data_IF_325422546541
#
_entry.id   IF_325422546541
#
_cell.length_a   1.000
_cell.length_b   1.000
_cell.length_c   1.000
_cell.angle_alpha   90.00
_cell.angle_beta   90.00
_cell.angle_gamma   90.00
#
_symmetry.space_group_name_H-M   'P 1'
#
loop_
_entity.id
_entity.type
_entity.pdbx_description
1 polymer ?
#
# COMPACT_ATOMS: atom_id res chain seq x y z
N UNK A 1 4.29 19.94 18.82
CA UNK A 1 5.55 19.39 18.74
C UNK A 1 6.33 21.19 19.41
N UNK A 2 7.39 21.15 19.68
CA UNK A 2 8.33 21.84 20.68
C UNK A 2 9.57 21.48 20.09
N UNK A 3 10.36 22.38 19.71
CA UNK A 3 12.17 22.44 19.58
C UNK A 3 12.58 22.98 20.74
N UNK A 4 13.50 21.73 21.03
CA UNK A 4 14.37 22.04 22.20
C UNK A 4 15.61 22.73 21.88
N UNK A 5 15.75 23.91 22.52
CA UNK A 5 16.67 25.52 22.99
C UNK A 5 17.86 24.78 23.61
N UNK A 6 17.73 24.50 24.56
CA UNK A 6 19.13 24.01 25.38
C UNK A 6 18.61 22.89 26.13
N UNK A 7 19.69 21.75 26.13
CA UNK A 7 19.82 20.16 27.00
C UNK A 7 19.34 20.76 28.03
N UNK A 8 19.03 19.75 28.48
CA UNK A 8 18.19 19.08 30.01
C UNK A 8 18.73 17.48 30.44
N UNK A 9 19.57 17.32 31.41
CA UNK A 9 19.79 15.73 31.76
C UNK A 9 18.74 15.74 33.26
N UNK A 10 17.79 14.64 33.40
CA UNK A 10 16.77 13.98 33.96
C UNK A 10 17.67 14.02 35.76
N UNK A 11 16.41 14.87 36.51
CA UNK A 11 17.17 14.71 37.73
C UNK A 11 16.06 13.82 38.96
N UNK A 12 15.13 13.41 38.08
CA UNK A 12 13.93 12.63 38.07
C UNK A 12 13.80 10.96 37.22
N UNK A 13 13.19 10.11 37.59
CA UNK A 13 13.50 8.98 36.57
C UNK A 13 12.29 8.95 35.15
N UNK A 14 11.09 10.10 36.19
CA UNK A 14 10.04 10.64 34.85
C UNK A 14 10.08 11.65 34.19
N UNK A 15 11.92 12.26 34.49
CA UNK A 15 12.04 13.40 33.37
C UNK A 15 12.58 13.17 32.46
N UNK A 16 12.45 13.64 31.04
CA UNK A 16 12.95 13.12 29.73
C UNK A 16 14.00 13.67 29.11
N UNK A 17 15.04 13.33 29.22
CA UNK A 17 16.37 13.71 28.81
C UNK A 17 16.16 14.33 27.22
N UNK A 18 16.56 15.41 27.52
CA UNK A 18 16.59 16.72 26.03
C UNK A 18 17.82 16.94 25.62
N UNK A 19 18.31 17.00 24.25
CA UNK A 19 19.23 18.14 23.90
C UNK A 19 18.77 19.14 22.85
N UNK A 20 19.81 19.90 22.56
CA UNK A 20 19.09 21.03 21.72
C UNK A 20 19.13 20.59 20.31
N UNK A 21 18.20 21.06 19.68
CA UNK A 21 17.80 20.85 18.44
C UNK A 21 16.70 19.10 18.46
N UNK A 22 16.63 18.58 19.47
CA UNK A 22 15.90 17.84 19.20
C UNK A 22 13.78 17.68 19.40
N UNK A 23 13.12 17.40 18.96
CA UNK A 23 11.40 17.61 18.77
C UNK A 23 10.95 16.83 19.56
N UNK A 24 10.15 17.69 20.05
CA UNK A 24 9.47 16.52 20.96
C UNK A 24 7.71 16.63 20.67
N UNK A 25 7.44 16.31 20.83
CA UNK A 25 5.55 15.74 20.95
C UNK A 25 5.36 16.20 21.69
N UNK A 26 3.94 16.96 21.77
CA UNK A 26 3.68 17.42 23.07
C UNK A 26 1.97 17.20 23.04
N UNK A 27 1.07 16.30 23.94
CA UNK A 27 -0.62 16.14 23.49
C UNK A 27 -0.91 16.81 24.42
N UNK A 28 -1.73 17.84 23.63
CA UNK A 28 -2.81 18.74 24.55
C UNK A 28 -3.50 18.63 26.11
N UNK A 29 -4.34 17.30 25.53
CA UNK A 29 -4.68 16.52 25.95
C UNK A 29 -4.13 15.81 27.67
N UNK A 30 -3.18 15.77 27.55
CA UNK A 30 -2.41 15.30 28.72
C UNK A 30 -1.90 16.41 29.92
N UNK A 31 -2.09 17.23 29.41
CA UNK A 31 -1.05 18.52 30.25
C UNK A 31 -1.83 18.98 31.45
N UNK A 32 -2.98 18.22 31.45
CA UNK A 32 -4.09 18.78 32.68
C UNK A 32 -3.55 18.49 33.93
N UNK A 33 -2.20 18.13 34.46
CA UNK A 33 -1.78 17.07 35.58
C UNK A 33 -0.68 17.58 36.00
N UNK A 34 -0.05 18.44 34.79
CA UNK A 34 1.53 18.91 35.19
C UNK A 34 1.04 20.11 35.36
N UNK A 35 2.90 20.00 36.54
CA UNK A 35 3.36 21.32 37.73
C UNK A 35 3.48 22.58 36.33
N UNK A 36 3.30 23.81 37.35
CA UNK A 36 3.66 25.06 36.26
C UNK A 36 4.94 25.34 35.61
N UNK A 37 5.04 25.34 34.50
CA UNK A 37 6.77 25.09 33.91
C UNK A 37 7.08 23.95 33.46
N UNK A 38 6.60 22.61 33.76
CA UNK A 38 6.58 21.31 33.00
C UNK A 38 5.90 21.39 32.13
N UNK A 39 6.65 20.52 30.81
CA UNK A 39 5.33 19.71 29.79
C UNK A 39 5.56 18.51 29.78
N UNK A 40 4.95 17.29 29.81
CA UNK A 40 5.07 16.22 29.55
C UNK A 40 4.73 15.64 28.20
N UNK A 41 6.43 15.26 27.39
CA UNK A 41 6.12 14.92 25.96
C UNK A 41 7.11 13.45 25.72
N UNK A 42 6.93 13.65 24.18
CA UNK A 42 7.43 12.41 23.81
C UNK A 42 8.71 12.54 22.67
N UNK A 43 9.69 11.98 23.34
CA UNK A 43 11.09 12.91 22.37
C UNK A 43 10.93 11.57 21.07
N UNK A 44 11.00 12.99 19.96
CA UNK A 44 11.10 12.16 18.48
C UNK A 44 12.70 11.30 18.24
N UNK A 45 13.99 11.43 19.37
CA UNK A 45 15.18 11.06 18.99
C UNK A 45 14.53 9.53 19.28
N UNK A 46 14.43 9.53 20.93
CA UNK A 46 14.11 8.05 21.52
C UNK A 46 13.22 7.84 21.92
N UNK A 47 12.12 7.96 21.36
CA UNK A 47 10.41 7.27 21.64
C UNK A 47 10.19 7.37 22.62
N UNK A 48 11.09 7.72 23.89
CA UNK A 48 10.85 8.41 25.56
C UNK A 48 9.73 9.24 25.77
N UNK A 49 9.06 8.85 26.46
CA UNK A 49 8.08 9.42 26.94
C UNK A 49 8.57 10.06 28.48
N UNK A 50 8.23 11.51 28.97
CA UNK A 50 8.74 12.01 30.30
C UNK A 50 8.71 13.92 30.20
N UNK A 51 8.54 14.21 31.66
CA UNK A 51 8.56 15.59 31.71
C UNK A 51 9.83 16.13 31.64
N UNK A 52 9.46 17.55 30.75
CA UNK A 52 10.80 18.35 30.62
C UNK A 52 10.63 20.32 30.88
N UNK A 53 11.37 20.62 30.82
CA UNK A 53 11.11 22.43 31.56
C UNK A 53 10.57 22.86 30.81
N UNK A 54 9.34 23.38 30.44
CA UNK A 54 8.55 24.09 29.34
C UNK A 54 9.50 25.36 28.45
N UNK A 55 10.37 26.25 29.80
CA UNK A 55 10.89 27.75 29.15
C UNK A 55 12.47 26.55 28.43
N UNK A 56 12.71 25.27 28.36
CA UNK A 56 13.96 24.87 27.37
C UNK A 56 13.49 24.96 26.07
N UNK A 57 12.10 25.08 25.38
CA UNK A 57 11.73 24.05 24.35
C UNK A 57 10.94 25.91 23.45
N UNK A 58 10.94 25.99 22.13
CA UNK A 58 9.36 26.87 21.90
C UNK A 58 8.79 25.87 20.68
N UNK A 59 8.09 26.76 20.52
CA UNK A 59 6.61 26.22 18.86
C UNK A 59 7.72 25.98 18.02
N UNK A 60 7.69 24.33 17.30
CA UNK A 60 7.86 24.07 16.05
C UNK A 60 7.41 24.74 14.88
N UNK A 61 7.91 25.18 13.75
CA UNK A 61 7.79 25.72 12.56
C UNK A 61 6.04 24.14 12.16
N UNK A 62 5.55 24.76 11.70
CA UNK A 62 4.27 23.60 10.82
C UNK A 62 4.98 22.75 10.03
N UNK A 63 5.69 23.07 9.51
CA UNK A 63 6.80 22.11 8.61
C UNK A 63 6.99 21.36 9.30
N UNK A 64 7.66 21.23 10.90
CA UNK A 64 8.70 20.72 11.23
C UNK A 64 7.30 19.66 12.34
N UNK A 65 6.59 19.71 12.15
CA UNK A 65 5.30 19.17 13.17
C UNK A 65 4.94 18.31 12.66
N UNK A 66 4.79 16.85 13.42
CA UNK A 66 4.55 15.60 13.74
C UNK A 66 3.34 14.88 14.44
N UNK A 67 2.85 14.21 13.63
CA UNK A 67 1.60 13.40 14.45
C UNK A 67 1.65 12.30 15.07
N UNK A 68 1.48 11.55 16.37
CA UNK A 68 1.79 10.80 16.61
C UNK A 68 0.49 9.75 16.20
N UNK A 69 0.09 8.49 15.64
CA UNK A 69 -0.90 8.17 14.78
C UNK A 69 -0.98 6.76 15.60
N UNK A 70 -0.15 5.81 16.38
CA UNK A 70 -0.27 5.12 17.08
C UNK A 70 1.19 4.72 18.41
N UNK A 71 0.74 4.01 19.21
CA UNK A 71 1.89 3.54 20.65
C UNK A 71 1.87 2.54 20.47
N UNK A 72 2.72 1.44 20.46
CA UNK A 72 2.86 0.34 20.89
C UNK A 72 3.68 -0.50 22.01
N UNK A 73 3.35 -1.00 23.11
CA UNK A 73 3.68 -1.15 23.91
C UNK A 73 4.46 -2.58 23.63
N UNK A 74 6.12 -2.86 23.87
CA UNK A 74 6.40 -4.10 23.18
C UNK A 74 6.65 -4.83 24.89
N UNK A 75 5.99 -5.44 25.51
CA UNK A 75 6.30 -6.49 26.83
C UNK A 75 7.43 -6.92 26.06
N UNK A 76 8.73 -7.02 26.98
CA UNK A 76 9.62 -8.47 26.63
C UNK A 76 9.16 -9.61 27.24
N UNK A 77 8.89 -10.30 26.10
CA UNK A 77 8.53 -11.78 26.59
C UNK A 77 9.57 -12.40 28.01
N UNK A 78 8.83 -12.07 29.12
CA UNK A 78 9.41 -13.38 30.17
C UNK A 78 9.21 -14.57 29.81
N UNK A 79 10.30 -15.42 29.47
CA UNK A 79 9.90 -16.93 29.56
C UNK A 79 9.20 -17.51 30.81
N UNK A 80 8.14 -18.17 31.06
CA UNK A 80 7.93 -19.20 31.26
C UNK A 80 6.80 -20.46 30.49
N UNK A 81 7.45 -21.43 30.78
CA UNK A 81 6.86 -22.83 30.22
C UNK A 81 6.17 -23.24 31.15
N UNK A 82 4.82 -23.43 30.64
CA UNK A 82 3.52 -24.31 31.26
C UNK A 82 2.89 -24.66 32.87
N UNK A 83 1.91 -24.17 32.71
CA UNK A 83 0.83 -25.52 33.29
C UNK A 83 -0.54 -24.90 33.00
N UNK A 84 -1.57 -26.35 32.78
CA UNK A 84 -3.07 -26.03 32.51
C UNK A 84 -3.28 -26.14 34.62
N UNK A 85 -4.68 -25.44 34.00
CA UNK A 85 -5.85 -26.09 34.61
C UNK A 85 -6.81 -25.06 35.46
N UNK A 86 -7.94 -25.21 34.62
CA UNK A 86 -9.75 -24.91 35.68
C UNK A 86 -10.11 -23.57 35.72
N UNK A 87 -10.68 -22.99 34.99
CA UNK A 87 -11.83 -22.09 35.25
C UNK A 87 -12.18 -22.07 36.94
N UNK A 88 -12.88 -21.27 37.64
CA UNK A 88 -14.79 -20.68 37.52
C UNK A 88 -15.18 -19.41 36.95
N UNK A 89 -16.25 -19.36 36.69
CA UNK A 89 -17.56 -18.53 35.94
C UNK A 89 -17.15 -17.70 37.56
N UNK A 90 -17.28 -16.03 37.62
CA UNK A 90 -17.88 -15.67 38.89
C UNK A 90 -18.89 -14.26 37.89
N UNK A 91 -20.28 -14.51 37.58
CA UNK A 91 -21.14 -13.99 37.58
C UNK A 91 -21.39 -12.80 38.89
N UNK A 92 -21.75 -11.07 38.45
CA UNK A 92 -22.48 -10.22 39.39
C UNK A 92 -22.68 -9.12 38.43
N UNK A 93 -23.87 -9.11 38.41
CA UNK A 93 -24.31 -7.70 37.36
C UNK A 93 -24.33 -6.47 37.99
N UNK A 94 -24.46 -5.71 37.14
CA UNK A 94 -24.96 -4.10 37.45
C UNK A 94 -25.41 -3.41 36.40
N UNK A 95 -26.88 -2.83 36.66
CA UNK A 95 -27.51 -2.59 35.87
C UNK A 95 -27.29 -0.55 35.70
N UNK A 96 -27.43 -0.30 34.48
CA UNK A 96 -27.17 1.02 34.05
C UNK A 96 -28.04 1.25 32.89
N UNK A 97 -29.58 1.84 33.36
CA UNK A 97 -30.30 2.37 33.02
C UNK A 97 -29.91 2.54 30.85
N UNK A 98 -31.40 1.92 30.26
CA UNK A 98 -31.40 2.51 29.12
C UNK A 98 -32.33 3.78 28.98
N UNK A 99 -32.20 4.78 28.10
CA UNK A 99 -32.98 5.14 27.05
C UNK A 99 -33.19 5.10 25.76
N UNK A 100 -34.75 3.98 25.67
CA UNK A 100 -35.28 4.22 24.80
C UNK A 100 -35.51 5.58 23.89
N UNK A 101 -35.08 5.47 22.54
CA UNK A 101 -35.54 5.99 21.24
C UNK A 101 -35.53 5.41 20.30
N UNK A 102 -36.72 4.40 19.66
CA UNK A 102 -36.53 3.76 18.17
C UNK A 102 -36.76 4.81 17.45
N UNK A 103 -35.42 5.16 16.65
CA UNK A 103 -35.57 5.22 15.25
C UNK A 103 -35.81 4.11 14.42
N UNK A 104 -36.52 3.95 13.32
CA UNK A 104 -37.03 2.80 12.88
C UNK A 104 -36.28 2.46 11.70
N UNK A 105 -36.38 1.21 11.35
CA UNK A 105 -34.69 0.23 10.97
C UNK A 105 -35.37 0.73 9.49
N UNK A 106 -36.40 1.54 9.13
CA UNK A 106 -36.75 1.56 7.87
C UNK A 106 -35.84 2.83 7.28
N UNK A 107 -35.87 3.93 8.44
CA UNK A 107 -35.26 4.92 7.88
C UNK A 107 -33.11 4.84 7.55
N UNK A 108 -32.77 3.91 8.18
CA UNK A 108 -31.64 3.37 8.08
C UNK A 108 -30.90 2.38 6.98
N UNK A 109 -32.45 1.90 6.24
CA UNK A 109 -32.11 1.23 4.90
C UNK A 109 -32.20 1.84 3.58
N UNK A 110 -33.02 3.29 3.86
CA UNK A 110 -33.13 4.52 3.15
C UNK A 110 -32.26 5.61 2.87
N UNK A 111 -31.41 5.31 3.30
CA UNK A 111 -29.73 5.76 3.80
C UNK A 111 -29.13 4.94 3.10
N UNK A 112 -28.80 3.78 2.84
CA UNK A 112 -28.06 2.54 2.26
C UNK A 112 -28.32 2.76 0.56
N UNK A 113 -29.40 3.40 0.64
CA UNK A 113 -29.29 3.84 -0.91
C UNK A 113 -28.92 5.03 -1.46
N UNK A 114 -28.76 5.77 -0.70
CA UNK A 114 -28.12 7.23 -1.19
C UNK A 114 -27.01 7.05 -2.18
N UNK A 115 -26.96 6.49 -3.47
CA UNK A 115 -26.24 6.55 -4.36
C UNK A 115 -24.88 5.80 -4.22
N UNK A 116 -24.45 4.59 -4.87
CA UNK A 116 -23.38 4.15 -4.86
C UNK A 116 -22.83 4.05 -6.03
N UNK A 117 -21.86 5.35 -5.94
CA UNK A 117 -21.44 5.65 -7.04
C UNK A 117 -20.32 4.97 -7.99
N UNK A 118 -20.31 5.05 -9.01
CA UNK A 118 -19.33 4.01 -9.81
C UNK A 118 -17.97 4.87 -9.54
N UNK A 119 -17.05 3.96 -9.48
CA UNK A 119 -15.77 4.11 -8.96
C UNK A 119 -14.86 3.86 -9.81
N UNK A 120 -13.33 4.60 -10.15
CA UNK A 120 -12.34 3.88 -10.71
C UNK A 120 -10.95 4.22 -10.36
N UNK A 121 -10.71 3.06 -9.32
CA UNK A 121 -9.38 3.16 -8.15
C UNK A 121 -8.22 2.72 -9.33
N UNK A 122 -7.20 3.53 -9.79
CA UNK A 122 -6.48 2.87 -10.49
C UNK A 122 -4.73 2.81 -9.41
N UNK A 123 -4.52 1.88 -9.34
CA UNK A 123 -3.15 2.32 -8.34
C UNK A 123 -1.42 1.84 -9.28
N UNK A 124 -0.96 2.05 -9.03
CA UNK A 124 0.90 1.40 -9.14
C UNK A 124 1.31 0.21 -8.27
N UNK A 125 1.37 -1.12 -9.07
CA UNK A 125 1.73 -2.12 -8.36
C UNK A 125 3.02 -1.51 -7.07
N UNK A 126 3.08 -2.62 -6.21
CA UNK A 126 4.44 -2.96 -4.85
C UNK A 126 5.77 -2.75 -5.34
N UNK A 127 6.63 -2.38 -4.26
CA UNK A 127 7.58 -2.50 -4.51
C UNK A 127 8.26 -3.60 -5.43
N UNK A 128 9.19 -3.66 -6.12
CA UNK A 128 9.76 -4.68 -6.70
C UNK A 128 11.20 -5.53 -6.27
N UNK A 129 11.55 -6.52 -6.23
CA UNK A 129 12.57 -7.06 -6.08
C UNK A 129 14.04 -6.30 -6.90
N UNK A 130 13.19 -6.42 -7.68
CA UNK A 130 14.67 -5.80 -8.96
C UNK A 130 14.41 -4.12 -9.02
N UNK A 131 13.94 -3.47 -7.75
CA UNK A 131 14.36 -2.21 -7.50
C UNK A 131 14.98 -1.86 -6.53
N UNK A 132 14.82 -2.72 -5.55
CA UNK A 132 15.72 -3.35 -3.77
C UNK A 132 16.85 -3.58 -4.47
N UNK A 133 17.26 -4.57 -5.10
CA UNK A 133 18.63 -5.38 -5.72
C UNK A 133 19.07 -5.39 -6.71
N UNK A 134 18.55 -4.52 -7.39
CA UNK A 134 19.31 -4.27 -8.67
C UNK A 134 18.74 -5.05 -10.06
N UNK A 135 19.70 -5.29 -11.23
CA UNK A 135 19.44 -5.90 -12.02
C UNK A 135 19.91 -7.04 -11.87
N UNK A 136 20.51 -7.45 -11.16
CA UNK A 136 20.88 -8.84 -10.61
C UNK A 136 20.62 -9.59 -10.00
N UNK A 137 19.43 -8.90 -9.05
CA UNK A 137 18.74 -9.30 -8.27
C UNK A 137 18.22 -11.26 -8.43
N UNK A 138 18.31 -11.79 -9.56
CA UNK A 138 18.42 -13.31 -9.70
C UNK A 138 19.17 -13.52 -9.30
N UNK A 139 19.98 -13.69 -10.04
CA UNK A 139 21.70 -14.53 -9.29
C UNK A 139 22.13 -14.06 -8.05
N UNK A 140 21.41 -12.85 -7.18
CA UNK A 140 21.77 -13.13 -5.61
C UNK A 140 20.20 -13.99 -4.84
N UNK A 141 19.36 -14.91 -5.12
CA UNK A 141 18.64 -15.60 -4.81
C UNK A 141 18.70 -16.85 -5.38
N UNK A 142 19.76 -17.48 -6.24
CA UNK A 142 20.05 -18.80 -6.84
C UNK A 142 20.99 -19.06 -6.25
N UNK A 143 20.86 -20.37 -5.87
CA UNK A 143 21.88 -21.36 -5.46
C UNK A 143 22.21 -21.83 -6.93
N UNK A 144 24.18 -22.78 -6.35
CA UNK A 144 24.77 -23.00 -7.80
C UNK A 144 23.69 -23.89 -8.72
N UNK A 145 23.11 -24.67 -8.16
CA UNK A 145 22.22 -25.80 -8.85
C UNK A 145 20.67 -25.38 -9.23
N UNK A 146 20.87 -23.89 -9.26
CA UNK A 146 19.84 -22.88 -9.50
C UNK A 146 18.34 -23.10 -9.11
N UNK A 147 18.50 -23.61 -7.55
CA UNK A 147 17.44 -23.47 -6.78
C UNK A 147 17.20 -22.15 -6.38
N UNK A 148 15.59 -21.58 -5.68
CA UNK A 148 15.27 -20.16 -5.28
C UNK A 148 16.09 -20.49 -3.90
N UNK A 149 16.20 -18.87 -3.38
CA UNK A 149 16.88 -19.01 -1.57
C UNK A 149 16.60 -17.40 -1.27
N UNK A 150 16.21 -17.54 -0.16
CA UNK A 150 15.79 -16.16 0.04
C UNK A 150 17.01 -15.66 0.66
N UNK A 151 18.13 -14.81 0.27
CA UNK A 151 19.48 -14.42 0.12
C UNK A 151 19.16 -13.01 1.52
N UNK A 152 18.20 -12.40 1.35
CA UNK A 152 17.89 -10.80 1.92
C UNK A 152 15.88 -11.36 2.52
N UNK A 153 15.51 -10.80 3.92
CA UNK A 153 14.71 -11.20 3.77
C UNK A 153 13.59 -10.26 3.58
N UNK A 154 14.08 -9.27 2.58
CA UNK A 154 13.15 -8.64 1.60
C UNK A 154 12.95 -9.43 0.33
N UNK A 155 13.21 -10.61 0.03
CA UNK A 155 12.78 -11.16 -0.63
C UNK A 155 11.72 -12.26 -0.39
N UNK A 156 10.70 -12.71 -1.38
CA UNK A 156 9.73 -13.44 -0.86
C UNK A 156 10.03 -14.59 -0.34
N UNK A 157 9.42 -15.01 0.56
CA UNK A 157 9.89 -16.21 0.67
C UNK A 157 9.99 -17.67 -0.25
N UNK A 158 9.05 -17.55 -0.98
CA UNK A 158 9.07 -19.07 -2.37
C UNK A 158 8.75 -18.05 -3.52
N UNK A 159 9.23 -18.65 -5.12
CA UNK A 159 8.87 -17.79 -5.89
C UNK A 159 7.89 -18.99 -6.86
N UNK A 160 6.44 -18.83 -7.51
CA UNK A 160 6.08 -18.96 -8.09
C UNK A 160 6.31 -20.31 -9.07
N UNK A 161 6.09 -21.46 -9.40
CA UNK A 161 5.90 -22.29 -10.45
C UNK A 161 6.05 -21.82 -11.68
N UNK A 162 6.83 -21.71 -12.79
CA UNK A 162 6.67 -21.40 -14.02
C UNK A 162 7.33 -22.65 -15.21
N UNK A 163 6.54 -22.83 -15.87
CA UNK A 163 6.82 -23.97 -17.06
C UNK A 163 8.43 -23.58 -17.77
N UNK A 164 8.50 -21.97 -18.08
CA UNK A 164 9.74 -21.69 -18.81
C UNK A 164 11.26 -21.76 -17.88
N UNK A 165 10.03 -21.68 -16.36
CA UNK A 165 11.62 -22.03 -15.43
C UNK A 165 12.36 -20.73 -15.07
N UNK A 166 12.94 -20.46 -13.82
CA UNK A 166 13.29 -19.25 -13.10
C UNK A 166 13.44 -18.17 -13.50
N UNK A 167 14.56 -18.62 -15.08
CA UNK A 167 15.03 -17.19 -15.53
C UNK A 167 14.03 -16.37 -15.95
N UNK A 168 12.93 -16.62 -16.14
CA UNK A 168 11.84 -15.92 -16.78
C UNK A 168 11.55 -14.52 -15.97
N UNK A 169 11.94 -14.82 -14.48
CA UNK A 169 11.85 -13.73 -13.77
C UNK A 169 12.27 -12.40 -14.05
N UNK A 170 13.84 -12.78 -14.47
CA UNK A 170 14.33 -11.03 -14.69
C UNK A 170 14.08 -9.92 -15.23
N UNK A 171 13.04 -10.56 -16.44
CA UNK A 171 12.16 -9.79 -16.83
C UNK A 171 10.62 -9.27 -16.30
N UNK A 172 10.14 -9.98 -15.58
CA UNK A 172 8.68 -9.84 -14.86
C UNK A 172 8.94 -10.17 -13.70
N UNK A 173 10.00 -9.52 -12.13
CA UNK A 173 9.75 -9.66 -11.42
C UNK A 173 8.81 -9.44 -10.34
N UNK A 174 8.67 -10.51 -9.16
CA UNK A 174 8.01 -10.05 -8.23
C UNK A 174 8.15 -9.30 -7.29
N UNK A 175 7.02 -8.53 -6.29
CA UNK A 175 7.00 -7.55 -5.35
C UNK A 175 8.64 -8.18 -4.43
N UNK A 176 8.75 -7.31 -3.41
CA UNK A 176 9.38 -7.42 -2.19
C UNK A 176 8.41 -8.04 -1.55
N UNK A 177 9.43 -8.39 0.03
CA UNK A 177 8.33 -8.55 1.37
C UNK A 177 8.08 -7.20 1.98
N UNK A 178 8.45 -6.12 1.20
CA UNK A 178 7.63 -5.08 1.83
C UNK A 178 6.46 -4.49 0.50
N UNK A 179 7.07 -4.51 -0.56
CA UNK A 179 5.82 -4.95 -1.66
C UNK A 179 4.29 -5.61 -1.51
N UNK A 180 4.69 -6.28 -0.73
CA UNK A 180 3.47 -7.51 0.01
C UNK A 180 2.76 -6.90 0.84
N UNK A 181 4.09 -6.22 1.61
CA UNK A 181 3.40 -5.40 3.58
C UNK A 181 2.54 -4.20 2.59
N UNK A 182 2.98 -3.57 1.82
CA UNK A 182 2.14 -2.33 1.09
C UNK A 182 1.32 -2.67 0.50
N UNK A 183 1.48 -3.51 0.10
CA UNK A 183 -0.31 -4.28 -0.86
C UNK A 183 -1.34 -4.66 -0.14
N UNK A 184 -1.25 -4.64 1.36
CA UNK A 184 -2.09 -5.24 1.94
C UNK A 184 -2.59 -5.13 3.09
N UNK A 185 -1.70 -3.68 3.49
CA UNK A 185 -2.03 -2.97 4.09
C UNK A 185 -3.07 -2.04 3.58
N UNK A 186 -2.94 -1.26 2.25
CA UNK A 186 -3.77 -0.74 1.39
C UNK A 186 -4.91 -1.79 1.33
N UNK A 187 -5.15 -2.85 1.42
CA UNK A 187 -5.83 -3.40 1.16
C UNK A 187 -7.08 -3.68 2.54
N UNK A 188 -6.53 -3.32 3.85
CA UNK A 188 -6.68 -3.31 4.93
C UNK A 188 -7.86 -1.89 5.37
N UNK A 189 -6.89 -0.85 4.72
CA UNK A 189 -7.22 0.34 4.40
C UNK A 189 -8.77 0.79 4.04
N UNK A 190 -8.86 0.22 2.29
CA UNK A 190 -10.05 0.32 2.07
C UNK A 190 -11.10 -0.38 2.65
N UNK A 191 -10.59 -1.53 3.63
CA UNK A 191 -11.80 -2.30 4.10
C UNK A 191 -12.14 -1.34 5.26
N UNK A 192 -11.36 -0.65 6.05
CA UNK A 192 -11.62 -0.20 7.14
C UNK A 192 -12.68 1.33 6.40
N UNK A 193 -12.34 1.88 5.19
CA UNK A 193 -13.43 2.58 4.21
C UNK A 193 -14.49 2.22 3.64
N UNK A 194 -14.72 0.95 4.22
CA UNK A 194 -15.85 0.33 3.92
C UNK A 194 -16.15 0.31 1.86
N UNK A 195 -14.84 0.47 1.35
CA UNK A 195 -14.94 0.23 -0.22
C UNK A 195 -15.60 -0.65 -0.99
N UNK A 196 -16.49 -0.57 -1.50
CA UNK A 196 -17.34 -1.68 -2.26
C UNK A 196 -16.82 -2.19 -3.47
N UNK A 197 -15.71 -2.74 -3.82
CA UNK A 197 -14.75 -3.15 -4.74
C UNK A 197 -15.54 -4.53 -5.63
N UNK A 198 -16.08 -3.92 -6.78
CA UNK A 198 -17.03 -5.32 -7.49
C UNK A 198 -15.90 -6.03 -8.46
N UNK A 199 -15.18 -5.31 -9.11
CA UNK A 199 -14.14 -5.81 -9.86
C UNK A 199 -12.25 -5.47 -9.67
N UNK A 200 -12.05 -6.40 -9.55
CA UNK A 200 -10.49 -6.22 -9.43
C UNK A 200 -9.47 -6.58 -11.03
N UNK A 201 -9.06 -5.34 -11.51
CA UNK A 201 -8.36 -5.74 -12.97
C UNK A 201 -6.91 -5.83 -12.41
N UNK A 202 -6.32 -6.14 -13.56
CA UNK A 202 -4.51 -5.88 -13.33
C UNK A 202 -3.90 -5.98 -14.42
N UNK A 203 -2.61 -5.74 -14.89
CA UNK A 203 -1.44 -6.00 -15.82
C UNK A 203 -1.10 -7.28 -15.73
N UNK A 204 -0.88 -7.88 -16.76
CA UNK A 204 -0.41 -9.39 -16.76
C UNK A 204 1.09 -9.48 -15.91
N UNK A 205 2.01 -8.15 -15.84
CA UNK A 205 3.35 -8.49 -14.89
C UNK A 205 3.33 -9.24 -13.66
N UNK A 206 3.58 -9.89 -13.13
CA UNK A 206 3.64 -10.45 -11.75
C UNK A 206 3.40 -9.55 -10.63
N UNK A 207 4.22 -8.75 -10.82
CA UNK A 207 4.01 -7.53 -9.45
C UNK A 207 3.01 -6.79 -9.58
N UNK A 208 2.37 -6.89 -9.81
CA UNK A 208 1.00 -6.20 -10.57
C UNK A 208 -0.16 -7.40 -10.30
N UNK A 209 -0.48 -8.58 -10.60
CA UNK A 209 -1.32 -9.44 -9.97
C UNK A 209 -0.68 -10.15 -8.72
N UNK A 210 0.22 -10.08 -8.10
CA UNK A 210 0.42 -10.02 -6.60
C UNK A 210 0.20 -9.01 -5.90
N UNK A 211 0.22 -7.53 -6.42
CA UNK A 211 -0.19 -6.60 -5.58
C UNK A 211 -1.92 -6.53 -5.60
N UNK A 212 -2.67 -7.18 -6.43
CA UNK A 212 -3.85 -7.01 -6.47
C UNK A 212 -4.33 -8.60 -5.57
N UNK A 213 -4.15 -9.40 -5.49
CA UNK A 213 -3.89 -10.60 -4.85
C UNK A 213 -3.86 -10.09 -3.40
N UNK A 214 -2.73 -9.27 -3.00
CA UNK A 214 -2.58 -9.01 -1.66
C UNK A 214 -3.55 -7.96 -1.08
N UNK A 215 -3.94 -6.84 -2.11
CA UNK A 215 -5.03 -6.16 -1.92
C UNK A 215 -6.46 -6.66 -1.25
N UNK A 216 -6.82 -7.80 -2.44
CA UNK A 216 -8.18 -8.87 -2.27
C UNK A 216 -8.06 -9.50 -0.93
N UNK A 217 -6.59 -9.86 -0.06
CA UNK A 217 -6.54 -10.18 0.98
C UNK A 217 -7.13 -9.30 2.30
N UNK A 218 -6.40 -8.28 1.91
CA UNK A 218 -6.72 -6.90 3.08
C UNK A 218 -7.98 -6.68 3.03
N UNK A 219 -8.97 -6.30 2.07
CA UNK A 219 -10.03 -6.36 1.56
C UNK A 219 -11.02 -7.66 2.10
N UNK A 220 -10.22 -8.70 2.75
CA UNK A 220 -10.87 -9.78 3.00
C UNK A 220 -11.98 -10.15 1.77
N UNK A 221 -12.11 -10.06 0.40
CA UNK A 221 -12.66 -10.60 -0.91
C UNK A 221 -12.49 -11.34 -1.79
N UNK A 222 -10.69 -12.19 -1.44
CA UNK A 222 -9.98 -12.88 -1.98
C UNK A 222 -11.21 -14.12 -2.33
N UNK A 223 -12.25 -14.53 -1.83
CA UNK A 223 -13.18 -15.44 -1.83
C UNK A 223 -14.42 -15.15 -3.23
N UNK A 224 -14.82 -13.56 -3.14
CA UNK A 224 -15.85 -13.32 -3.50
C UNK A 224 -15.28 -12.61 -5.17
N UNK A 225 -14.42 -11.87 -4.96
CA UNK A 225 -13.93 -10.97 -6.54
C UNK A 225 -12.74 -11.73 -6.87
N UNK A 226 -12.52 -12.10 -8.22
CA UNK A 226 -11.78 -12.92 -8.79
C UNK A 226 -10.85 -11.72 -9.69
N UNK A 227 -9.13 -12.03 -9.98
CA UNK A 227 -8.24 -10.76 -10.56
C UNK A 227 -8.61 -11.36 -12.05
N UNK A 228 -8.96 -10.06 -13.05
CA UNK A 228 -9.27 -10.31 -14.60
C UNK A 228 -8.39 -9.88 -14.62
N UNK A 229 -6.63 -10.28 -15.13
CA UNK A 229 -5.92 -10.52 -16.05
C UNK A 229 -5.95 -9.61 -17.66
N UNK A 230 -5.58 -8.02 -17.93
CA UNK A 230 -6.27 -7.11 -19.06
C UNK A 230 -4.51 -7.33 -19.59
N UNK A 231 -3.70 -7.55 -20.63
CA UNK A 231 -2.54 -6.98 -21.35
C UNK A 231 -2.49 -5.98 -21.62
N UNK A 232 -3.86 -5.05 -21.89
CA UNK A 232 -4.28 -3.43 -22.26
C UNK A 232 -3.91 -3.04 -21.07
N UNK A 233 -3.72 -3.61 -19.62
CA UNK A 233 -2.61 -2.35 -18.94
C UNK A 233 -1.72 -2.39 -18.56
N UNK A 234 -0.56 -3.18 -19.36
CA UNK A 234 0.92 -3.52 -19.37
C UNK A 234 1.49 -2.02 -19.48
N UNK A 235 2.78 -1.98 -18.93
CA UNK A 235 3.59 -0.34 -19.46
C UNK A 235 3.79 -0.24 -20.84
N UNK A 236 4.20 0.81 -21.05
CA UNK A 236 4.90 1.65 -22.37
C UNK A 236 5.93 0.34 -22.40
N UNK A 237 5.49 -0.08 -23.60
CA UNK A 237 6.60 -1.40 -23.51
C UNK A 237 8.24 -1.07 -24.53
N UNK A 238 8.18 0.26 -24.81
CA UNK A 238 9.34 0.69 -25.23
C UNK A 238 10.14 1.31 -23.63
N UNK A 239 9.73 1.07 -23.01
CA UNK A 239 10.70 0.96 -21.11
C UNK A 239 11.01 -0.55 -20.70
N UNK A 240 10.63 -1.56 -21.48
CA UNK A 240 11.20 -2.57 -21.23
C UNK A 240 12.27 -3.46 -22.06
N UNK A 241 13.41 -3.68 -20.89
CA UNK A 241 14.56 -3.56 -21.09
C UNK A 241 15.09 -4.54 -21.63
N UNK A 242 14.59 -5.13 -22.42
CA UNK A 242 14.67 -6.34 -23.49
C UNK A 242 14.21 -6.00 -24.70
N UNK A 243 13.39 -4.67 -24.48
CA UNK A 243 12.64 -4.35 -26.44
C UNK A 243 11.63 -5.55 -26.34
N UNK A 244 11.88 -6.57 -25.96
CA UNK A 244 10.72 -7.55 -25.72
C UNK A 244 9.73 -7.92 -24.71
N UNK A 245 8.61 -8.38 -25.23
CA UNK A 245 7.12 -8.56 -24.10
C UNK A 245 8.22 -9.47 -23.38
N UNK A 246 7.90 -9.37 -21.92
CA UNK A 246 8.25 -10.17 -21.13
C UNK A 246 7.17 -11.36 -21.36
N UNK A 247 7.52 -12.43 -20.93
CA UNK A 247 6.78 -13.78 -20.76
C UNK A 247 6.17 -13.86 -19.59
N UNK A 248 4.95 -13.50 -19.60
CA UNK A 248 3.88 -13.23 -18.46
C UNK A 248 3.53 -14.32 -18.10
N UNK A 249 3.50 -15.16 -17.01
CA UNK A 249 2.59 -16.00 -16.14
C UNK A 249 1.15 -16.13 -16.73
N UNK A 250 1.61 -17.48 -17.67
CA UNK A 250 -0.35 -17.79 -18.42
C UNK A 250 -1.48 -17.70 -17.11
N UNK A 251 -2.60 -17.73 -17.38
CA UNK A 251 -3.11 -17.47 -16.65
C UNK A 251 -3.86 -18.91 -15.82
N UNK A 252 -3.69 -19.69 -16.18
CA UNK A 252 -2.94 -21.65 -16.22
C UNK A 252 -2.38 -21.43 -14.68
N UNK A 253 -1.14 -21.21 -15.22
CA UNK A 253 0.28 -21.14 -13.79
C UNK A 253 -0.45 -20.47 -12.73
N UNK A 254 -0.66 -18.66 -12.98
CA UNK A 254 -1.48 -18.01 -12.10
C UNK A 254 -2.32 -18.70 -11.19
N UNK A 255 -3.31 -19.31 -12.01
CA UNK A 255 -4.31 -20.05 -10.95
C UNK A 255 -3.53 -21.40 -10.23
N UNK A 256 -2.80 -22.20 -10.86
CA UNK A 256 -1.84 -23.35 -10.24
C UNK A 256 -1.19 -22.47 -9.08
N UNK A 257 -0.72 -20.89 -8.89
CA UNK A 257 0.03 -20.86 -8.49
C UNK A 257 -0.69 -19.68 -6.74
N UNK A 258 -1.81 -20.39 -6.64
CA UNK A 258 -2.73 -20.50 -5.94
C UNK A 258 -3.54 -18.50 -6.00
N UNK A 259 -3.05 -17.94 -7.16
CA UNK A 259 -4.12 -16.46 -6.93
C UNK A 259 -4.89 -16.52 -7.43
N UNK A 260 -6.27 -15.82 -7.10
CA UNK A 260 -7.62 -15.58 -7.35
C UNK A 260 -7.94 -15.41 -8.69
N UNK A 261 -7.65 -15.97 -9.88
CA UNK A 261 -7.63 -15.51 -11.37
C UNK A 261 -9.19 -15.61 -11.43
N UNK A 262 -9.63 -14.63 -12.50
CA UNK A 262 -10.97 -15.19 -13.23
C UNK A 262 -10.45 -15.71 -14.63
N UNK A 263 -10.72 -16.98 -14.80
CA UNK A 263 -10.01 -18.07 -16.19
C UNK A 263 -11.16 -17.78 -16.76
N UNK A 264 -12.44 -17.71 -16.43
CA UNK A 264 -13.83 -17.04 -17.22
C UNK A 264 -13.38 -15.72 -18.13
N UNK A 265 -12.94 -14.52 -17.20
CA UNK A 265 -12.57 -13.47 -18.22
C UNK A 265 -11.52 -13.84 -19.84
N UNK A 266 -12.41 -12.58 -20.57
CA UNK A 266 -11.74 -12.51 -22.09
C UNK A 266 -11.18 -10.89 -22.14
N UNK A 267 -10.18 -11.30 -21.93
CA UNK A 267 -9.62 -9.47 -22.80
C UNK A 267 -10.04 -8.65 -23.21
N UNK A 268 -10.05 -7.41 -23.29
CA UNK A 268 -10.94 -6.63 -24.45
C UNK A 268 -9.32 -6.58 -25.72
N UNK A 269 -7.78 -6.71 -24.99
CA UNK A 269 -6.91 -6.52 -25.45
C UNK A 269 -6.05 -8.07 -25.82
N UNK A 270 -6.04 -8.36 -26.56
CA UNK A 270 -5.42 -9.72 -26.95
C UNK A 270 -3.69 -9.67 -26.37
N UNK A 271 -3.29 -10.37 -25.74
CA UNK A 271 -1.12 -10.02 -25.55
C UNK A 271 -0.80 -10.37 -26.44
N UNK A 272 -1.18 -11.04 -27.70
CA UNK A 272 -0.87 -10.95 -28.99
C UNK A 272 -0.58 -9.41 -30.05
N UNK A 273 -1.40 -8.74 -29.38
CA UNK A 273 -1.37 -7.40 -29.87
C UNK A 273 -0.73 -6.26 -28.78
N UNK A 274 0.34 -6.48 -28.30
CA UNK A 274 1.02 -6.13 -26.82
C UNK A 274 2.43 -5.82 -28.38
N UNK A 275 2.35 -4.99 -28.82
CA UNK A 275 3.62 -4.64 -29.49
C UNK A 275 4.63 -4.11 -28.64
N UNK A 276 6.26 -4.84 -29.26
CA UNK A 276 7.53 -4.31 -28.79
C UNK A 276 7.71 -3.41 -28.89
N UNK A 277 8.35 -2.62 -27.98
CA UNK A 277 9.05 -1.24 -28.19
C UNK A 277 7.38 -0.50 -28.45
N UNK A 278 6.76 -0.33 -28.35
CA UNK A 278 5.27 0.15 -28.66
C UNK A 278 6.06 2.27 -28.89
N UNK A 279 5.54 2.85 -29.70
CA UNK A 279 5.77 4.08 -29.77
C UNK A 279 4.80 4.47 -28.62
N UNK A 280 4.80 5.79 -28.56
CA UNK A 280 3.41 7.19 -27.28
C UNK A 280 2.29 6.65 -27.51
N UNK A 281 2.08 6.94 -28.83
CA UNK A 281 0.77 7.24 -29.78
C UNK A 281 0.05 5.85 -29.43
N UNK A 282 1.09 4.87 -29.97
CA UNK A 282 0.60 3.67 -29.89
C UNK A 282 -0.17 3.01 -28.15
N UNK A 283 0.39 3.24 -27.50
CA UNK A 283 0.39 2.93 -26.17
C UNK A 283 -1.19 3.47 -25.80
N UNK A 284 -0.62 4.93 -25.81
CA UNK A 284 -1.94 5.58 -25.05
C UNK A 284 -2.95 5.46 -25.90
N UNK A 285 -3.32 4.75 -27.31
CA UNK A 285 -4.13 4.55 -27.60
C UNK A 285 -5.39 2.72 -27.85
N UNK A 286 -4.08 1.99 -27.14
CA UNK A 286 -4.42 0.76 -26.47
C UNK A 286 -5.39 0.82 -24.76
N UNK A 287 -5.41 2.23 -24.61
CA UNK A 287 -5.87 2.21 -23.09
C UNK A 287 -7.15 2.46 -23.09
N UNK A 288 -8.10 3.54 -23.80
CA UNK A 288 -9.28 3.39 -24.15
C UNK A 288 -10.36 2.47 -23.92
N UNK A 289 -9.42 1.59 -25.15
CA UNK A 289 -10.98 0.27 -25.33
C UNK A 289 -11.00 -0.05 -23.98
N UNK A 290 -10.41 -0.68 -22.52
CA UNK A 290 -10.31 -1.58 -21.74
C UNK A 290 -11.69 -0.58 -20.85
N UNK A 291 -11.63 0.89 -21.23
CA UNK A 291 -13.16 1.44 -20.41
C UNK A 291 -14.24 1.88 -21.04
N UNK A 292 -14.46 1.50 -22.22
CA UNK A 292 -15.98 1.28 -22.51
C UNK A 292 -16.82 -0.29 -22.29
N UNK A 293 -16.13 -1.18 -22.30
CA UNK A 293 -17.00 -2.35 -21.81
C UNK A 293 -17.05 -2.74 -20.21
N UNK A 294 -15.80 -2.35 -19.76
CA UNK A 294 -15.64 -2.37 -18.20
C UNK A 294 -16.93 -1.51 -17.45
N UNK A 295 -17.14 -0.70 -18.08
CA UNK A 295 -18.18 0.21 -17.24
C UNK A 295 -19.63 -0.22 -17.45
N UNK A 296 -20.29 -0.67 -18.26
CA UNK A 296 -21.86 -1.04 -18.58
C UNK A 296 -22.41 -2.19 -17.21
N UNK A 297 -23.64 -0.82 -16.52
CA UNK A 297 -24.33 -1.79 -15.74
C UNK A 297 -23.91 -2.14 -14.38
N UNK A 298 -22.76 -1.41 -13.71
CA UNK A 298 -21.41 -1.93 -12.89
C UNK A 298 -22.04 -0.77 -11.60
N UNK A 299 -22.44 -1.42 -10.65
CA UNK A 299 -22.03 -0.21 -9.35
C UNK A 299 -21.09 -0.71 -8.48
N UNK A 300 -20.66 0.27 -7.81
CA UNK A 300 -19.23 -0.09 -6.79
C UNK A 300 -18.07 0.71 -7.07
N UNK A 301 -17.08 0.42 -7.07
CA UNK A 301 -15.35 0.92 -7.61
C UNK A 301 -14.56 -0.86 -8.33
N UNK A 302 -14.30 -0.37 -8.94
CA UNK A 302 -13.45 -0.98 -9.82
C UNK A 302 -12.16 -0.77 -9.70
N UNK A 303 -11.35 -1.30 -9.06
CA UNK A 303 -10.22 -1.55 -8.89
C UNK A 303 -9.08 -2.01 -10.23
N UNK A 304 -8.28 -0.92 -10.60
CA UNK A 304 -7.34 -1.84 -11.40
C UNK A 304 -5.53 -1.01 -11.18
N UNK A 305 -4.95 -2.54 -10.84
CA UNK A 305 -3.93 -2.56 -10.85
C UNK A 305 -2.90 -2.48 -11.89
N UNK A 306 -1.98 -1.59 -11.76
CA UNK A 306 -1.08 -1.41 -13.27
C UNK A 306 0.32 -0.97 -12.90
N UNK A 307 0.74 0.29 -13.43
CA UNK A 307 1.90 0.41 -13.16
C UNK A 307 1.93 2.07 -13.32
N UNK A 308 2.84 2.68 -13.05
CA UNK A 308 2.69 4.34 -12.69
C UNK A 308 2.01 5.33 -13.81
N UNK A 309 2.28 4.96 -15.43
CA UNK A 309 2.04 4.81 -16.17
C UNK A 309 0.87 5.19 -16.40
N UNK A 310 0.11 4.04 -15.49
CA UNK A 310 -1.61 3.62 -15.76
C UNK A 310 -2.56 4.84 -15.25
N UNK A 311 -2.08 5.43 -14.07
CA UNK A 311 -2.65 6.24 -13.34
C UNK A 311 -3.12 7.66 -14.03
N UNK A 312 -1.97 7.81 -15.00
CA UNK A 312 -2.36 8.72 -16.49
C UNK A 312 -2.97 8.55 -17.51
N UNK A 313 -2.50 7.48 -18.39
CA UNK A 313 -2.95 6.77 -19.26
C UNK A 313 -4.39 6.49 -19.27
N UNK A 314 -4.94 5.63 -18.33
CA UNK A 314 -5.89 5.63 -18.00
C UNK A 314 -7.24 6.52 -17.19
N UNK A 315 -6.83 7.20 -16.61
CA UNK A 315 -7.64 8.00 -16.12
C UNK A 315 -8.00 9.94 -16.84
N UNK A 316 -6.79 10.07 -17.72
CA UNK A 316 -7.18 11.28 -18.65
C UNK A 316 -8.10 10.91 -20.03
N UNK A 317 -8.01 9.42 -20.53
CA UNK A 317 -9.28 9.64 -21.55
C UNK A 317 -10.76 9.03 -20.60
N UNK A 318 -11.08 8.84 -19.06
CA UNK A 318 -11.71 8.45 -18.76
C UNK A 318 -12.82 10.14 -18.24
N UNK A 319 -11.62 10.59 -18.02
CA UNK A 319 -11.91 12.52 -18.24
C UNK A 319 -11.99 13.00 -19.40
N UNK A 320 -11.98 12.60 -20.13
CA UNK A 320 -11.76 13.37 -21.89
C UNK A 320 -10.99 13.81 -21.79
N UNK A 321 -9.29 14.00 -20.83
CA UNK A 321 -8.46 15.11 -21.56
C UNK A 321 -7.84 14.18 -22.13
N UNK A 322 -6.82 15.30 -22.96
CA UNK A 322 -5.73 14.82 -24.04
C UNK A 322 -4.80 14.27 -23.59
N UNK A 323 -4.15 13.49 -24.12
CA UNK A 323 -2.80 12.66 -23.79
C UNK A 323 -1.48 13.79 -23.32
N UNK A 324 -0.90 13.60 -22.55
CA UNK A 324 0.15 14.71 -22.39
C UNK A 324 1.54 14.20 -23.88
N UNK A 325 2.20 15.08 -23.73
CA UNK A 325 3.12 14.66 -24.29
C UNK A 325 4.00 13.66 -23.75
N UNK A 326 4.97 13.14 -24.53
CA UNK A 326 5.34 12.13 -24.24
C UNK A 326 6.61 12.15 -23.09
N UNK A 327 7.24 13.63 -22.91
CA UNK A 327 8.71 13.66 -22.41
C UNK A 327 7.74 14.16 -20.97
N UNK A 328 6.63 15.14 -20.82
CA UNK A 328 5.65 15.48 -19.96
C UNK A 328 5.22 14.33 -18.79
N UNK A 329 4.39 13.37 -19.81
CA UNK A 329 4.11 12.00 -19.46
C UNK A 329 5.38 11.10 -18.59
N UNK A 330 6.61 11.19 -19.19
CA UNK A 330 7.65 10.49 -18.67
C UNK A 330 7.91 10.97 -16.87
N UNK A 331 8.04 12.13 -17.05
CA UNK A 331 8.45 12.88 -16.18
C UNK A 331 7.33 12.76 -14.76
N UNK A 332 5.86 12.80 -15.42
CA UNK A 332 5.24 12.76 -14.13
C UNK A 332 5.33 10.93 -13.38
N UNK A 333 5.00 10.11 -14.44
CA UNK A 333 5.06 8.65 -13.94
C UNK A 333 6.41 8.39 -13.35
N UNK A 334 7.59 8.96 -13.34
CA UNK A 334 8.65 8.92 -12.58
C UNK A 334 8.20 9.12 -10.92
N UNK A 335 7.41 10.06 -10.74
CA UNK A 335 6.99 10.90 -8.99
C UNK A 335 6.29 9.75 -8.63
N UNK A 336 5.48 8.92 -9.35
CA UNK A 336 4.58 8.10 -8.82
C UNK A 336 5.03 6.77 -7.94
N UNK A 337 5.00 6.77 -6.55
CA UNK A 337 5.35 5.78 -5.40
C UNK A 337 5.05 4.46 -5.61
N UNK A 338 5.22 3.48 -5.23
CA UNK A 338 4.62 2.23 -5.30
C UNK A 338 3.33 2.29 -4.21
N UNK A 339 2.40 1.75 -4.51
CA UNK A 339 0.73 1.97 -4.36
C UNK A 339 0.10 3.40 -4.58
N UNK A 340 1.03 4.27 -5.21
CA UNK A 340 0.80 5.50 -5.77
C UNK A 340 -0.73 5.57 -6.50
N UNK A 341 -1.78 6.24 -6.05
CA UNK A 341 -3.43 5.71 -6.48
C UNK A 341 -3.89 7.58 -7.32
N UNK A 342 -4.69 6.91 -8.16
CA UNK A 342 -6.10 7.68 -8.67
C UNK A 342 -7.23 7.33 -8.60
N UNK A 343 -7.93 8.20 -8.18
CA UNK A 343 -9.80 8.08 -7.78
C UNK A 343 -10.80 8.67 -8.85
N UNK A 344 -11.26 8.24 -9.91
CA UNK A 344 -12.09 8.80 -10.66
C UNK A 344 -13.88 8.39 -10.34
N UNK A 345 -14.81 9.43 -10.18
CA UNK A 345 -16.31 8.96 -10.02
C UNK A 345 -17.17 9.48 -11.24
N UNK A 346 -18.01 8.44 -11.13
CA UNK A 346 -19.11 9.19 -12.41
C UNK A 346 -20.05 9.73 -11.68
N UNK A 347 -20.28 10.84 -12.35
CA UNK A 347 -21.21 11.53 -12.12
C UNK A 347 -22.82 11.25 -13.17
N UNK A 348 -23.76 10.46 -12.35
CA UNK A 348 -24.90 9.79 -12.72
C UNK A 348 -25.45 10.77 -14.02
N UNK A 349 -25.71 12.11 -13.34
CA UNK A 349 -26.26 12.93 -13.76
C UNK A 349 -25.84 14.07 -14.93
N UNK A 350 -24.62 13.78 -15.08
CA UNK A 350 -23.93 14.09 -16.55
C UNK A 350 -23.50 13.25 -17.56
N UNK A 351 -23.45 12.03 -17.20
CA UNK A 351 -22.66 11.21 -17.65
C UNK A 351 -20.83 11.45 -18.11
N UNK A 352 -20.69 12.25 -16.70
CA UNK A 352 -19.39 12.66 -16.93
C UNK A 352 -18.31 11.92 -16.17
N UNK A 353 -17.18 11.75 -15.49
CA UNK A 353 -15.75 11.33 -14.77
C UNK A 353 -15.58 12.62 -14.57
N UNK A 354 -14.90 12.62 -13.26
CA UNK A 354 -14.16 13.88 -12.66
C UNK A 354 -13.28 13.00 -11.38
N UNK A 355 -12.41 13.23 -10.93
CA UNK A 355 -10.96 13.01 -10.27
C UNK A 355 -11.47 13.84 -9.12
N UNK A 356 -11.27 12.56 -8.36
CA UNK A 356 -11.68 12.94 -6.78
C UNK A 356 -10.28 12.60 -5.93
N UNK A 357 -10.23 12.75 -4.29
CA UNK A 357 -9.85 12.16 -3.53
C UNK A 357 -9.70 10.45 -3.53
N UNK A 358 -8.59 9.89 -3.32
CA UNK A 358 -8.71 8.60 -3.15
C UNK A 358 -9.47 8.32 -2.00
N UNK A 359 -10.05 6.94 -1.59
CA UNK A 359 -10.59 6.77 -0.73
C UNK A 359 -9.72 6.21 0.76
N UNK A 360 -7.96 6.26 0.24
CA UNK A 360 -7.38 5.78 1.35
C UNK A 360 -6.27 7.00 1.34
N UNK A 361 -5.20 7.22 2.52
CA UNK A 361 -4.50 8.09 2.51
C UNK A 361 -3.07 7.53 1.84
N UNK A 362 -2.47 8.50 1.83
CA UNK A 362 -0.75 7.99 1.18
C UNK A 362 -0.29 6.81 1.82
N UNK A 363 1.11 5.64 1.64
CA UNK A 363 1.76 5.35 2.56
C UNK A 363 3.18 5.96 1.83
N UNK A 364 3.61 6.31 2.95
CA UNK A 364 5.23 6.83 3.23
C UNK A 364 5.94 6.52 3.85
N UNK A 365 6.76 5.95 3.36
CA UNK A 365 7.99 5.32 4.78
C UNK A 365 9.37 5.50 3.84
N UNK A 366 10.42 5.36 4.81
CA UNK A 366 11.87 5.51 4.61
C UNK A 366 12.76 3.57 4.24
N UNK A 367 13.72 4.31 3.40
CA UNK A 367 14.61 3.09 2.81
C UNK A 367 15.09 2.32 4.48
N UNK A 368 15.33 0.94 4.17
CA UNK A 368 16.16 0.32 5.91
C UNK A 368 17.41 -0.32 4.37
N UNK A 369 18.39 0.06 5.18
CA UNK A 369 19.53 -0.46 4.44
C UNK A 369 20.12 -1.78 4.77
N UNK A 370 20.94 -2.19 4.12
CA UNK A 370 21.52 -3.71 3.95
C UNK A 370 22.31 -3.02 4.88
N UNK A 371 22.79 -3.97 5.89
CA UNK A 371 23.64 -4.31 6.92
C UNK A 371 24.79 -5.80 7.07
N UNK A 372 26.08 -5.27 7.05
CA UNK A 372 26.76 -6.38 7.11
C UNK A 372 27.57 -6.06 8.46
N UNK A 373 27.46 -6.53 9.77
CA UNK A 373 28.17 -6.55 10.92
C UNK A 373 29.26 -6.41 10.97
N UNK A 374 30.15 -7.62 9.74
CA UNK A 374 31.68 -7.68 10.09
C UNK A 374 32.15 -7.07 9.45
N UNK A 375 31.84 -5.89 8.46
CA UNK A 375 32.28 -4.61 7.75
C UNK A 375 32.28 -3.60 8.62
N UNK A 376 31.39 -3.76 9.61
CA UNK A 376 31.48 -2.43 10.38
C UNK A 376 31.95 -2.70 12.27
N UNK A 377 32.14 -3.86 12.20
CA UNK A 377 32.62 -4.10 13.81
C UNK A 377 33.69 -5.40 14.00
N UNK A 378 34.21 -5.96 12.93
CA UNK A 378 35.32 -6.88 13.11
C UNK A 378 36.48 -6.49 12.30
N UNK A 379 36.23 -5.76 11.06
CA UNK A 379 37.47 -4.90 10.80
C UNK A 379 37.84 -3.86 11.72
N UNK A 380 39.45 -4.51 12.24
CA UNK A 380 40.36 -3.62 12.61
C UNK A 380 41.73 -3.37 12.15
#
# INVERSE_FOLDING_TARGET
TLRVLFQYKPQNIDELMINAGDFIYVDPTQQSDVSEGWVIGTSHRTGCRGFLPENYTERAHESDTWVKHREYVFVTASRSFTQTENEPNEKLNGEVHSPSMSRSVANVLSLQNANLRRGVLVMRHGERVDQVFGKSWLQQCLTSDGKYYRADLNFPSTLPKRKDGVKHFEYDPPLSCCGIFQSRLIGEALLDQEVTVSYMYSSPALRCIQTAQHILQGLKLDQKVKIRVEPGLFEWTKWEASKAIPNFMTVTELAEAAYKIDTSYRGNFPLSSLMPSENYEEYVSRTPLLLFFAFSGVSGVILIVGHGSSLMSFTRPLLGLPARDSSDFAQAVRKIPSLGMCYCEELKEENKWHMVNPPVNTLTHGANAAFNWRNGIVEV
#
